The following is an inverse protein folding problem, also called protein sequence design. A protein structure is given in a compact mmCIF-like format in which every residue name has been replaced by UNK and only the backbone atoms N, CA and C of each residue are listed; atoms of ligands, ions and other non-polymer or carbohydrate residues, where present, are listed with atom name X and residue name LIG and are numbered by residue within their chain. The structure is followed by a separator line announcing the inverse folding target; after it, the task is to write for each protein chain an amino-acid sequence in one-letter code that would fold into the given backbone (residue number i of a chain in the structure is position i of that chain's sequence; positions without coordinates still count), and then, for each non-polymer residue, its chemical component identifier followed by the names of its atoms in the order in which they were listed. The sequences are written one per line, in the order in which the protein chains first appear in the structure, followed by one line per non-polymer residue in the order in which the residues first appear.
data_IF_347402268080
#
_entry.id   IF_347402268080
#
_cell.length_a   1.000
_cell.length_b   1.000
_cell.length_c   1.000
_cell.angle_alpha   90.00
_cell.angle_beta   90.00
_cell.angle_gamma   90.00
#
_symmetry.space_group_name_H-M   'P 1'
#
loop_
_entity.id
_entity.type
_entity.pdbx_description
1 polymer ?
#
# COMPACT_ATOMS: atom_id res chain seq x y z
N UNK A 1 12.73 -25.70 6.16
CA UNK A 1 11.57 -24.21 6.97
C UNK A 1 10.64 -24.14 5.70
N UNK A 2 9.26 -24.35 6.84
CA UNK A 2 7.89 -24.22 6.34
C UNK A 2 6.95 -23.22 6.18
N UNK A 3 7.30 -23.12 4.84
CA UNK A 3 6.61 -21.26 4.71
C UNK A 3 5.04 -21.90 4.74
N UNK A 4 4.61 -21.57 5.97
CA UNK A 4 3.29 -21.39 5.97
C UNK A 4 2.46 -20.53 4.99
N UNK A 5 1.52 -21.09 4.45
CA UNK A 5 0.76 -20.84 3.49
C UNK A 5 -0.99 -19.64 4.17
N UNK A 6 -0.74 -18.31 4.06
CA UNK A 6 -1.98 -17.51 4.77
C UNK A 6 -3.01 -17.46 3.59
N UNK A 7 -3.90 -18.36 3.55
CA UNK A 7 -5.08 -17.98 2.69
C UNK A 7 -6.30 -17.07 3.14
N UNK A 8 -6.65 -16.30 2.28
CA UNK A 8 -7.33 -15.02 2.25
C UNK A 8 -8.51 -14.83 1.24
N UNK A 9 -9.33 -16.11 1.30
CA UNK A 9 -10.44 -15.45 0.55
C UNK A 9 -11.67 -15.07 0.85
N UNK A 10 -12.15 -14.12 0.16
CA UNK A 10 -12.98 -12.91 0.25
C UNK A 10 -14.39 -13.56 0.78
N UNK A 11 -14.39 -13.43 2.26
CA UNK A 11 -15.74 -13.31 2.84
C UNK A 11 -16.82 -12.80 2.58
N UNK A 12 -18.13 -12.42 2.87
CA UNK A 12 -19.44 -11.96 3.10
C UNK A 12 -19.65 -12.04 4.72
N UNK A 13 -19.99 -11.13 5.06
CA UNK A 13 -20.29 -11.33 6.92
C UNK A 13 -19.81 -10.16 7.68
N UNK A 14 -20.11 -10.14 8.58
CA UNK A 14 -19.70 -9.07 9.55
C UNK A 14 -19.31 -9.71 11.29
N UNK A 15 -18.33 -9.26 11.64
CA UNK A 15 -18.22 -9.91 13.39
C UNK A 15 -19.24 -8.83 14.09
N UNK A 16 -20.13 -10.26 14.91
CA UNK A 16 -21.37 -9.43 15.57
C UNK A 16 -20.52 -8.48 16.84
N UNK A 17 -21.21 -7.41 17.24
CA UNK A 17 -21.19 -5.86 17.70
C UNK A 17 -20.52 -6.73 19.35
N UNK A 18 -20.90 -7.20 20.13
CA UNK A 18 -20.67 -7.99 21.08
C UNK A 18 -19.29 -8.72 21.07
N UNK A 19 -18.59 -9.48 20.07
CA UNK A 19 -17.27 -9.97 19.94
C UNK A 19 -16.38 -8.95 19.74
N UNK A 20 -16.58 -7.96 18.47
CA UNK A 20 -15.79 -6.84 18.63
C UNK A 20 -15.50 -6.22 19.79
N UNK A 21 -16.41 -5.94 20.55
CA UNK A 21 -16.11 -5.21 21.48
C UNK A 21 -15.04 -6.28 22.88
N UNK A 22 -15.30 -7.41 22.81
CA UNK A 22 -14.43 -8.16 23.59
C UNK A 22 -13.23 -8.44 22.56
N UNK A 23 -12.78 -8.42 21.29
CA UNK A 23 -11.48 -8.19 20.59
C UNK A 23 -11.17 -6.58 21.11
N UNK A 24 -12.05 -5.65 21.30
CA UNK A 24 -10.82 -4.42 21.28
C UNK A 24 -10.69 -4.10 22.66
N UNK A 25 -11.39 -4.95 23.99
CA UNK A 25 -10.55 -4.88 24.77
C UNK A 25 -9.14 -5.90 25.17
N UNK A 26 -9.70 -7.39 24.39
CA UNK A 26 -8.48 -7.83 24.04
C UNK A 26 -6.84 -7.51 23.53
N UNK A 27 -7.53 -7.06 22.54
CA UNK A 27 -6.25 -6.52 21.48
C UNK A 27 -5.85 -5.29 22.53
N UNK A 28 -6.17 -4.57 23.33
CA UNK A 28 -5.73 -3.46 24.10
C UNK A 28 -4.79 -3.99 25.12
N UNK A 29 -5.02 -4.91 25.92
CA UNK A 29 -4.50 -5.38 26.75
C UNK A 29 -3.17 -6.34 26.60
N UNK A 30 -3.47 -7.01 25.48
CA UNK A 30 -2.10 -7.94 24.81
C UNK A 30 -1.17 -7.14 24.11
N UNK A 31 -1.40 -5.62 23.67
CA UNK A 31 -0.78 -4.58 22.83
C UNK A 31 0.28 -3.57 24.44
N UNK A 32 -1.06 -3.28 25.36
CA UNK A 32 -0.10 -2.61 26.53
C UNK A 32 0.99 -3.49 27.31
N UNK A 33 0.50 -5.08 27.60
CA UNK A 33 1.30 -5.99 27.93
C UNK A 33 3.00 -5.94 26.67
N UNK A 34 2.71 -6.43 25.74
CA UNK A 34 4.15 -6.28 24.67
C UNK A 34 4.91 -4.90 25.38
N UNK A 35 3.96 -3.85 25.03
CA UNK A 35 4.62 -2.57 24.86
C UNK A 35 5.67 -1.94 26.28
N UNK A 36 4.61 -2.71 27.77
CA UNK A 36 5.38 -2.58 28.56
C UNK A 36 6.49 -3.15 28.94
N UNK A 37 6.42 -4.47 28.32
CA UNK A 37 7.31 -5.53 28.47
C UNK A 37 8.71 -5.62 27.58
N UNK A 38 8.52 -4.94 26.08
CA UNK A 38 8.92 -5.44 25.35
C UNK A 38 9.49 -3.75 24.32
N UNK A 39 8.95 -3.12 24.89
CA UNK A 39 8.91 -1.45 24.51
C UNK A 39 8.15 -1.34 22.93
N UNK A 40 8.04 -0.50 22.27
CA UNK A 40 7.20 -0.23 21.11
C UNK A 40 7.21 -0.49 20.00
N UNK A 41 8.85 -0.25 19.77
CA UNK A 41 9.09 -1.14 18.40
C UNK A 41 9.15 -2.50 18.19
N UNK A 42 9.12 -3.35 19.22
CA UNK A 42 8.62 -4.72 18.88
C UNK A 42 6.89 -4.87 18.50
N UNK A 43 6.44 -4.41 19.32
CA UNK A 43 4.77 -4.40 18.84
C UNK A 43 5.11 -3.68 17.14
N UNK A 44 5.34 -2.64 17.17
CA UNK A 44 5.54 -2.45 15.50
C UNK A 44 6.07 -3.87 14.50
N UNK A 45 7.08 -4.45 14.56
CA UNK A 45 7.86 -5.07 14.38
C UNK A 45 6.57 -6.92 14.34
N UNK A 46 6.05 -7.06 15.39
CA UNK A 46 5.08 -8.41 15.74
C UNK A 46 3.88 -7.96 14.89
N UNK A 47 3.31 -6.61 14.71
CA UNK A 47 2.43 -6.45 13.79
C UNK A 47 2.24 -6.41 12.12
N UNK A 48 3.75 -6.06 12.03
CA UNK A 48 3.89 -6.27 10.50
C UNK A 48 4.41 -7.51 9.71
N UNK A 49 4.64 -8.47 10.84
CA UNK A 49 4.91 -9.99 10.68
C UNK A 49 3.57 -10.52 10.36
N UNK A 50 3.47 -11.22 9.28
CA UNK A 50 1.81 -11.37 8.91
C UNK A 50 1.98 -12.80 9.02
N UNK A 51 3.01 -13.57 9.71
CA UNK A 51 2.42 -14.63 10.87
C UNK A 51 1.84 -14.33 12.22
N UNK A 52 2.65 -13.75 12.44
CA UNK A 52 2.21 -13.02 14.35
C UNK A 52 0.83 -12.41 13.95
N UNK A 53 1.09 -11.74 13.27
CA UNK A 53 -0.45 -10.70 12.72
C UNK A 53 -1.59 -11.28 12.53
N UNK A 54 -1.53 -12.80 12.05
CA UNK A 54 -2.65 -13.86 11.77
C UNK A 54 -3.06 -14.38 13.01
N UNK A 55 -1.84 -14.96 13.78
CA UNK A 55 -2.08 -15.58 14.93
C UNK A 55 -2.82 -14.39 16.16
N UNK A 56 -2.42 -13.36 16.22
CA UNK A 56 -2.77 -12.57 16.94
C UNK A 56 -4.73 -11.86 16.57
N UNK A 57 -4.86 -12.09 14.98
CA UNK A 57 -6.25 -12.35 14.69
C UNK A 57 -6.75 -13.48 15.38
N UNK A 58 -6.27 -14.73 15.49
CA UNK A 58 -6.82 -15.90 16.18
C UNK A 58 -7.03 -16.07 17.39
N UNK A 59 -6.66 -15.06 18.35
CA UNK A 59 -5.95 -15.16 19.47
C UNK A 59 -7.17 -14.24 19.96
N UNK A 60 -7.68 -13.09 19.37
CA UNK A 60 -8.66 -12.49 19.39
C UNK A 60 -10.06 -13.12 19.08
N UNK A 61 -10.04 -14.36 18.79
CA UNK A 61 -11.49 -15.26 18.43
C UNK A 61 -11.73 -14.79 17.02
N UNK A 62 -10.78 -14.50 15.96
CA UNK A 62 -11.27 -14.35 14.36
C UNK A 62 -10.45 -15.90 13.96
N UNK A 63 -11.56 -15.91 12.89
CA UNK A 63 -11.19 -17.43 11.95
C UNK A 63 -9.73 -17.11 10.98
N UNK A 64 -8.89 -18.50 11.35
CA UNK A 64 -7.46 -18.32 10.73
C UNK A 64 -7.64 -17.97 9.05
N UNK A 65 -8.56 -18.17 8.47
CA UNK A 65 -8.79 -18.56 7.10
C UNK A 65 -9.32 -17.17 6.30
N UNK A 66 -9.49 -15.81 7.20
CA UNK A 66 -10.62 -15.48 6.43
C UNK A 66 -9.97 -13.81 5.41
N UNK A 67 -10.13 -13.17 5.07
CA UNK A 67 -10.43 -11.91 4.26
C UNK A 67 -10.01 -11.16 5.29
N UNK A 68 -11.57 -11.34 6.36
CA UNK A 68 -11.72 -10.02 7.33
C UNK A 68 -10.98 -10.06 8.44
N UNK A 69 -10.18 -10.96 8.55
CA UNK A 69 -9.09 -10.56 10.02
C UNK A 69 -8.51 -9.58 9.81
N UNK A 70 -8.04 -8.98 8.75
CA UNK A 70 -7.16 -7.59 8.50
C UNK A 70 -7.94 -6.55 9.15
N UNK A 71 -9.05 -6.32 8.52
CA UNK A 71 -9.81 -5.16 8.54
C UNK A 71 -10.37 -5.16 10.11
N UNK A 72 -10.46 -6.43 10.51
CA UNK A 72 -11.40 -6.49 11.86
C UNK A 72 -10.47 -6.32 12.96
N UNK A 73 -9.38 -7.06 13.20
CA UNK A 73 -8.06 -7.02 14.19
C UNK A 73 -7.58 -5.37 13.72
N UNK A 74 -7.42 -4.82 12.70
CA UNK A 74 -6.65 -3.48 12.54
C UNK A 74 -8.14 -2.51 13.31
N UNK A 75 -9.60 -2.59 12.98
CA UNK A 75 -10.40 -2.00 13.46
C UNK A 75 -10.81 -2.43 15.14
N UNK A 76 -10.23 -3.42 15.55
CA UNK A 76 -10.27 -4.08 16.89
C UNK A 76 -9.44 -3.33 17.63
N UNK A 77 -8.13 -3.31 17.42
CA UNK A 77 -7.38 -2.75 17.39
C UNK A 77 -7.48 -1.00 17.50
N UNK A 78 -7.86 -0.34 16.44
CA UNK A 78 -7.77 0.99 16.51
C UNK A 78 -8.87 1.71 17.82
N UNK A 79 -10.11 0.48 17.85
CA UNK A 79 -10.92 0.95 19.11
C UNK A 79 -10.08 0.88 20.07
N UNK A 80 -9.97 -0.66 20.61
CA UNK A 80 -9.07 -0.60 21.51
C UNK A 80 -7.97 0.45 22.19
N UNK A 81 -7.36 0.71 21.35
CA UNK A 81 -6.53 2.07 21.51
C UNK A 81 -6.81 3.36 21.65
N UNK A 82 -7.98 3.68 21.75
CA UNK A 82 -7.97 4.96 21.63
C UNK A 82 -8.18 5.85 22.73
N UNK A 83 -8.10 5.21 24.12
CA UNK A 83 -7.70 6.02 25.50
C UNK A 83 -6.60 5.38 25.58
N UNK A 84 -6.22 4.07 25.91
CA UNK A 84 -5.05 3.77 26.37
C UNK A 84 -3.88 3.92 25.52
N UNK A 85 -3.51 4.39 24.02
CA UNK A 85 -2.64 3.96 23.44
C UNK A 85 -2.29 5.17 23.46
N UNK A 86 -2.70 6.54 23.90
CA UNK A 86 -1.51 7.76 23.64
C UNK A 86 -1.10 7.80 25.53
N UNK A 87 -1.11 6.94 25.87
CA UNK A 87 -0.58 6.29 27.87
C UNK A 87 0.47 5.81 27.35
N UNK A 88 0.84 4.77 26.36
CA UNK A 88 1.89 3.56 25.82
C UNK A 88 2.55 4.20 24.93
N UNK A 89 2.10 5.98 24.00
CA UNK A 89 2.88 6.39 23.32
C UNK A 89 2.37 5.15 21.58
N UNK A 90 1.16 4.95 21.49
CA UNK A 90 0.96 3.94 20.67
C UNK A 90 -0.43 4.51 19.89
N UNK A 91 -0.32 4.60 18.65
CA UNK A 91 -1.61 5.54 17.77
C UNK A 91 -1.74 4.61 16.54
N UNK A 92 -2.73 4.54 16.51
CA UNK A 92 -3.71 3.81 15.04
C UNK A 92 -4.32 4.70 14.48
N UNK A 93 -4.16 5.07 13.21
CA UNK A 93 -4.54 5.84 12.19
C UNK A 93 -5.32 4.86 11.12
N UNK A 94 -6.38 5.36 10.06
CA UNK A 94 -7.35 4.56 9.02
C UNK A 94 -7.89 3.55 9.68
N UNK A 95 -8.25 2.53 8.70
CA UNK A 95 -9.27 1.73 8.59
C UNK A 95 -9.57 1.35 7.17
N UNK A 96 -10.93 0.77 6.98
CA UNK A 96 -11.69 0.20 5.68
C UNK A 96 -12.32 1.47 5.26
N UNK A 97 -12.28 1.39 3.64
CA UNK A 97 -13.19 2.37 2.94
C UNK A 97 -12.95 3.57 3.25
N UNK A 98 -13.89 4.38 3.75
CA UNK A 98 -13.60 5.56 3.90
C UNK A 98 -12.48 6.31 4.79
N UNK A 99 -12.51 5.47 5.56
CA UNK A 99 -11.44 5.73 6.71
C UNK A 99 -9.86 5.20 6.23
N UNK A 100 -9.86 4.41 5.21
CA UNK A 100 -8.28 3.96 4.64
C UNK A 100 -8.16 5.99 4.08
N UNK A 101 -8.64 6.65 3.46
CA UNK A 101 -8.31 8.05 2.62
C UNK A 101 -8.31 9.10 3.95
N UNK A 102 -9.01 8.74 5.28
CA UNK A 102 -8.69 10.00 6.12
C UNK A 102 -7.27 9.50 6.74
N UNK A 103 -6.73 8.59 6.75
CA UNK A 103 -5.87 8.16 7.58
C UNK A 103 -4.44 9.48 7.72
N UNK A 104 -4.09 10.25 6.46
CA UNK A 104 -3.40 11.43 6.65
C UNK A 104 -3.94 12.70 7.66
N UNK A 105 -4.93 13.20 7.66
CA UNK A 105 -5.69 13.77 8.53
C UNK A 105 -6.08 13.32 10.14
N UNK A 106 -6.02 12.05 9.93
CA UNK A 106 -5.87 11.24 11.57
C UNK A 106 -4.72 11.33 11.95
N UNK A 107 -3.79 11.38 11.87
CA UNK A 107 -2.14 11.43 11.89
C UNK A 107 -1.96 13.13 12.52
N UNK A 108 -2.36 14.14 11.46
CA UNK A 108 -2.12 15.21 12.25
C UNK A 108 -2.92 15.56 12.69
N UNK A 109 -4.27 15.10 13.30
CA UNK A 109 -4.87 15.01 13.99
C UNK A 109 -4.26 14.91 15.51
N UNK A 110 -3.79 13.45 15.56
CA UNK A 110 -3.16 12.90 16.30
C UNK A 110 -1.97 14.22 17.32
N UNK A 111 -1.13 14.40 15.70
CA UNK A 111 -0.03 15.48 15.88
C UNK A 111 -0.38 16.89 16.57
N UNK A 112 -1.30 17.42 16.73
CA UNK A 112 -2.07 18.23 17.41
C UNK A 112 -2.42 18.42 18.69
N UNK A 113 -2.67 17.27 18.81
CA UNK A 113 -3.49 16.36 20.00
C UNK A 113 -2.64 16.06 20.96
N UNK A 114 -1.31 15.49 20.76
CA UNK A 114 -0.40 14.56 21.43
C UNK A 114 0.52 15.39 21.72
N UNK A 115 1.24 16.27 20.72
CA UNK A 115 2.38 17.09 20.34
C UNK A 115 3.31 16.25 19.91
N UNK A 116 2.96 15.50 18.67
CA UNK A 116 4.25 15.06 17.91
C UNK A 116 5.17 15.77 17.12
N UNK A 117 4.91 17.06 16.97
CA UNK A 117 5.86 17.96 16.52
C UNK A 117 6.24 17.18 14.82
N UNK A 118 7.46 17.56 14.85
CA UNK A 118 7.95 17.53 13.62
C UNK A 118 7.99 15.94 13.05
N UNK A 119 7.57 15.21 13.24
CA UNK A 119 7.12 13.72 13.00
C UNK A 119 6.69 13.37 12.22
N UNK A 120 5.04 14.91 12.35
CA UNK A 120 4.02 14.23 11.75
C UNK A 120 3.51 14.07 10.07
N UNK A 121 4.57 15.33 9.37
CA UNK A 121 4.93 15.14 8.11
C UNK A 121 5.23 13.89 8.00
N UNK A 122 6.79 13.14 7.96
CA UNK A 122 7.32 12.38 7.72
C UNK A 122 5.76 11.30 8.01
N UNK A 123 5.72 10.83 9.09
CA UNK A 123 4.39 9.98 9.26
C UNK A 123 3.34 9.83 8.44
N UNK A 124 2.43 11.39 7.90
CA UNK A 124 1.78 11.59 6.79
C UNK A 124 2.13 10.95 5.28
N UNK A 125 3.38 11.81 5.26
CA UNK A 125 4.40 11.18 3.98
C UNK A 125 4.55 9.37 3.79
N UNK A 126 4.40 8.88 4.87
CA UNK A 126 4.91 7.28 5.04
C UNK A 126 3.72 6.50 4.72
N UNK A 127 2.98 7.27 4.92
CA UNK A 127 1.38 6.16 5.31
C UNK A 127 0.63 6.98 3.91
N UNK A 128 0.87 8.07 3.38
CA UNK A 128 0.87 8.15 1.38
C UNK A 128 1.56 6.80 1.16
N UNK A 129 2.46 7.16 1.19
CA UNK A 129 3.29 6.24 0.35
C UNK A 129 3.50 4.55 0.50
N UNK A 130 3.19 4.39 1.42
CA UNK A 130 2.59 2.86 1.33
C UNK A 130 1.51 2.51 0.92
N UNK A 131 0.70 3.09 0.89
CA UNK A 131 -1.11 2.78 0.14
C UNK A 131 -0.20 3.45 -1.08
N UNK A 132 0.31 4.11 -1.57
CA UNK A 132 0.22 4.20 -3.43
C UNK A 132 1.13 3.04 -3.44
N UNK A 133 2.11 2.68 -3.32
CA UNK A 133 3.47 1.94 -3.58
C UNK A 133 2.26 0.50 -4.09
N UNK A 134 1.36 0.35 -3.17
CA UNK A 134 0.53 -1.43 -3.12
C UNK A 134 -0.62 -0.94 -3.81
N UNK A 135 -1.47 0.36 -4.36
CA UNK A 135 -2.15 0.09 -5.38
C UNK A 135 -1.67 0.79 -6.77
N UNK A 136 -0.68 1.26 -6.80
CA UNK A 136 -0.28 2.30 -7.76
C UNK A 136 0.99 1.80 -8.35
N UNK A 137 1.93 1.33 -8.01
CA UNK A 137 3.66 0.85 -8.39
C UNK A 137 3.26 -0.72 -8.71
N UNK A 138 2.28 -1.02 -7.65
CA UNK A 138 2.55 -2.84 -7.81
C UNK A 138 1.20 -3.08 -8.32
N UNK A 139 0.49 -3.75 -9.79
CA UNK A 139 -0.48 -3.40 -10.33
C UNK A 139 -0.68 -5.08 -10.54
N UNK A 140 -1.30 -5.96 -9.85
CA UNK A 140 -1.52 -7.04 -9.36
C UNK A 140 -3.20 -7.50 -9.23
N UNK A 141 -4.04 -6.50 -10.05
CA UNK A 141 -5.49 -6.35 -9.80
C UNK A 141 -5.66 -6.43 -8.58
N UNK A 142 -5.48 -6.61 -7.33
CA UNK A 142 -5.37 -5.83 -5.92
C UNK A 142 -5.75 -4.55 -6.25
N UNK A 143 -6.90 -3.91 -5.74
CA UNK A 143 -7.53 -2.74 -5.52
C UNK A 143 -7.35 -2.91 -3.68
N UNK A 144 -6.96 -1.16 -3.45
CA UNK A 144 -6.64 -1.29 -2.01
C UNK A 144 -7.78 -0.65 -1.23
N UNK A 145 -8.60 -1.32 -0.56
CA UNK A 145 -9.49 -1.06 0.16
C UNK A 145 -9.71 -0.81 1.89
N UNK A 146 -8.31 -1.25 2.31
CA UNK A 146 -8.52 -1.08 3.90
C UNK A 146 -6.59 -0.45 4.11
N UNK A 147 -6.26 0.62 4.94
CA UNK A 147 -4.91 0.97 5.44
C UNK A 147 -5.07 1.49 6.59
N UNK A 148 -4.24 0.52 7.00
CA UNK A 148 -4.23 0.73 8.64
C UNK A 148 -3.26 1.08 9.08
N UNK A 149 -2.53 2.31 9.59
CA UNK A 149 -1.00 2.84 9.89
C UNK A 149 -1.16 3.50 11.45
N UNK A 150 0.21 2.46 11.99
CA UNK A 150 0.46 2.15 13.30
C UNK A 150 1.73 3.15 13.55
N UNK A 151 1.63 3.99 14.31
CA UNK A 151 2.84 4.71 14.92
C UNK A 151 2.98 5.26 16.69
N UNK A 152 4.31 5.67 16.86
CA UNK A 152 4.34 5.83 18.09
C UNK A 152 4.67 7.03 18.38
N UNK A 153 4.95 7.64 20.00
CA UNK A 153 5.55 9.04 19.94
C UNK A 153 6.89 9.51 19.63
N UNK A 154 7.28 8.50 19.31
CA UNK A 154 8.66 8.59 18.15
C UNK A 154 8.78 8.81 17.01
N UNK A 155 7.65 8.32 16.23
CA UNK A 155 8.05 8.48 14.91
C UNK A 155 8.19 6.85 14.34
N UNK A 156 8.39 5.91 15.06
CA UNK A 156 8.55 4.69 14.29
C UNK A 156 7.19 4.21 14.07
N UNK A 157 7.37 3.13 13.05
CA UNK A 157 5.35 2.96 11.89
C UNK A 157 5.75 1.77 11.43
N UNK A 158 4.39 1.46 11.83
CA UNK A 158 4.44 0.02 10.62
C UNK A 158 3.31 0.49 9.69
N UNK A 159 2.87 -0.40 8.35
CA UNK A 159 1.43 -0.91 8.08
C UNK A 159 1.34 -2.01 7.71
N UNK A 160 -0.66 -2.10 7.96
CA UNK A 160 -1.44 -3.18 7.84
C UNK A 160 -2.20 -2.72 6.71
N UNK A 161 -2.16 -3.07 5.23
CA UNK A 161 -3.11 -3.03 4.52
C UNK A 161 -3.62 -4.14 3.75
N UNK A 162 -4.87 -4.01 3.10
CA UNK A 162 -5.31 -5.23 2.46
C UNK A 162 -6.10 -4.54 1.33
N UNK A 163 -5.68 -5.02 -0.38
CA UNK A 163 -6.26 -5.02 -0.98
C UNK A 163 -7.35 -5.89 -1.94
N UNK A 164 -8.33 -5.74 -2.60
CA UNK A 164 -9.29 -7.15 -2.94
C UNK A 164 -9.17 -6.91 -4.27
N UNK A 165 -9.41 -8.10 -5.19
CA UNK A 165 -9.70 -8.31 -6.47
C UNK A 165 -10.94 -9.44 -6.66
N UNK A 166 -11.83 -8.19 -7.21
CA UNK A 166 -13.45 -9.14 -7.42
C UNK A 166 -13.44 -10.23 -8.13
N UNK A 167 -12.84 -9.88 -9.36
CA UNK A 167 -12.89 -10.70 -10.63
C UNK A 167 -11.94 -12.33 -10.04
N UNK A 168 -11.26 -12.60 -9.39
CA UNK A 168 -10.74 -13.81 -8.32
C UNK A 168 -11.74 -14.24 -6.88
N UNK A 169 -12.19 -12.83 -6.35
CA UNK A 169 -12.16 -13.53 -5.11
C UNK A 169 -11.65 -13.76 -3.87
N UNK A 170 -10.41 -13.14 -4.36
CA UNK A 170 -9.31 -13.01 -3.23
C UNK A 170 -8.98 -11.49 -2.82
N UNK A 171 -8.16 -11.82 -1.34
CA UNK A 171 -7.43 -10.44 -1.03
C UNK A 171 -5.53 -10.56 -1.22
N UNK A 172 -4.96 -9.82 -1.28
CA UNK A 172 -3.88 -9.25 -0.45
C UNK A 172 -3.35 -8.66 0.40
N UNK A 173 -2.45 -8.61 1.37
CA UNK A 173 -2.52 -8.26 2.57
C UNK A 173 -1.22 -8.04 2.14
N UNK A 174 -0.55 -6.35 2.89
CA UNK A 174 0.85 -5.90 2.38
C UNK A 174 1.02 -5.53 3.65
N UNK A 175 2.38 -5.83 4.33
CA UNK A 175 3.26 -5.08 5.10
C UNK A 175 4.24 -4.64 5.05
N UNK A 176 4.20 -3.43 5.55
CA UNK A 176 5.53 -2.56 6.01
C UNK A 176 6.01 -2.38 7.64
N UNK A 177 7.11 -2.56 7.57
CA UNK A 177 7.82 -1.58 8.85
C UNK A 177 8.95 -0.40 8.32
N UNK A 178 8.57 0.51 8.99
CA UNK A 178 9.36 1.35 8.99
C UNK A 178 11.01 1.59 9.24
N UNK A 179 11.32 0.70 10.13
CA UNK A 179 12.64 0.94 10.38
C UNK A 179 13.40 0.08 9.02
N UNK A 180 12.64 -0.91 8.23
CA UNK A 180 13.43 -1.72 7.08
C UNK A 180 13.16 -0.85 5.74
N UNK A 181 12.31 0.27 6.23
CA UNK A 181 11.92 1.00 4.72
C UNK A 181 13.62 1.71 4.12
N UNK A 182 14.19 1.26 3.12
CA UNK A 182 15.23 2.18 2.74
C UNK A 182 15.24 3.12 1.48
N UNK A 183 14.04 2.65 1.07
CA UNK A 183 13.53 3.46 -0.18
C UNK A 183 11.79 3.19 -0.50
N UNK A 184 11.45 4.21 -0.77
CA UNK A 184 9.67 3.60 -0.97
C UNK A 184 9.50 3.11 -2.12
N UNK A 185 9.84 3.04 -3.01
CA UNK A 185 9.77 2.34 -4.02
C UNK A 185 10.50 1.49 -4.94
N UNK A 186 11.53 0.73 -4.07
CA UNK A 186 11.92 -0.31 -4.19
C UNK A 186 12.54 -1.94 -3.04
N UNK A 187 11.85 -2.43 -3.18
CA UNK A 187 11.31 -4.02 -2.54
C UNK A 187 11.37 -3.05 -0.58
N UNK A 188 10.21 -2.85 -0.91
CA UNK A 188 9.87 -1.66 0.10
C UNK A 188 9.17 -2.86 1.65
N UNK A 189 8.82 -3.35 1.19
CA UNK A 189 7.59 -4.78 1.87
C UNK A 189 8.55 -5.46 2.93
N UNK A 190 7.95 -5.55 4.34
CA UNK A 190 8.15 -6.43 4.96
C UNK A 190 7.71 -7.83 4.89
N UNK A 191 6.63 -7.69 4.20
CA UNK A 191 5.79 -9.14 4.05
C UNK A 191 4.63 -8.76 2.28
N UNK A 192 4.59 -8.91 1.94
CA UNK A 192 3.28 -9.67 0.87
C UNK A 192 2.70 -10.97 0.61
N UNK A 193 1.45 -11.14 1.02
CA UNK A 193 0.82 -11.92 1.27
C UNK A 193 -0.23 -12.36 0.69
N UNK A 194 -0.32 -13.00 0.15
CA UNK A 194 -1.18 -13.91 -1.08
C UNK A 194 -1.26 -15.22 -1.65
N UNK A 195 -2.17 -16.19 -1.96
CA UNK A 195 -1.81 -17.39 -2.31
C UNK A 195 -2.22 -17.61 -3.79
N UNK A 196 -2.74 -16.30 -4.38
CA UNK A 196 -2.80 -16.24 -6.14
C UNK A 196 -1.83 -15.62 -6.70
N UNK A 197 -0.95 -15.48 -7.55
CA UNK A 197 0.56 -15.54 -8.46
C UNK A 197 0.00 -15.30 -9.31
N UNK A 198 -0.17 -14.15 -10.01
CA UNK A 198 -0.30 -13.84 -11.28
C UNK A 198 0.84 -12.89 -11.75
N UNK A 199 0.61 -12.45 -13.30
CA UNK A 199 1.48 -11.51 -14.44
C UNK A 199 0.95 -9.77 -13.61
N UNK A 200 1.99 -9.49 -12.73
CA UNK A 200 1.40 -8.11 -11.97
C UNK A 200 2.43 -6.90 -12.94
N UNK A 201 2.33 -5.91 -13.05
CA UNK A 201 3.34 -4.90 -13.58
C UNK A 201 3.91 -4.61 -11.87
N UNK A 202 5.12 -4.68 -11.53
CA UNK A 202 5.73 -4.41 -10.36
C UNK A 202 6.70 -3.35 -10.59
N UNK A 203 6.54 -2.37 -11.04
CA UNK A 203 7.49 -0.72 -10.37
C UNK A 203 8.05 -0.96 -8.86
N UNK A 204 7.82 -1.76 -8.31
CA UNK A 204 8.89 -1.87 -7.25
C UNK A 204 9.71 -2.84 -6.93
N UNK A 205 9.72 -3.29 -7.83
CA UNK A 205 10.72 -5.09 -7.92
C UNK A 205 12.17 -4.40 -8.34
N UNK A 206 13.36 -5.04 -8.22
CA UNK A 206 14.97 -4.20 -7.81
C UNK A 206 15.32 -4.36 -9.45
N UNK A 207 14.80 -5.22 -10.24
CA UNK A 207 14.53 -4.91 -11.62
C UNK A 207 14.50 -4.01 -12.00
N UNK A 208 13.25 -3.27 -11.85
CA UNK A 208 12.55 -2.22 -12.24
C UNK A 208 12.83 -0.26 -12.48
N UNK A 209 14.52 -0.92 -11.95
CA UNK A 209 15.07 0.39 -12.02
C UNK A 209 14.87 1.59 -12.75
N UNK A 210 15.65 0.88 -14.11
CA UNK A 210 15.51 1.61 -15.81
C UNK A 210 13.83 2.48 -16.00
N UNK A 211 13.32 0.84 -15.46
CA UNK A 211 11.97 1.73 -15.66
C UNK A 211 11.02 2.64 -15.21
N UNK A 212 11.33 2.80 -13.50
CA UNK A 212 11.31 3.53 -12.86
C UNK A 212 11.72 5.07 -12.97
N UNK A 213 13.16 4.76 -13.48
CA UNK A 213 13.93 6.55 -13.83
C UNK A 213 13.31 7.08 -15.28
N UNK A 214 13.16 6.16 -15.97
CA UNK A 214 12.40 6.62 -17.37
C UNK A 214 11.27 7.37 -17.18
N UNK A 215 10.40 6.79 -16.48
CA UNK A 215 8.85 7.00 -16.38
C UNK A 215 9.10 8.25 -16.02
N UNK A 216 10.03 8.60 -14.19
CA UNK A 216 10.12 10.02 -13.95
C UNK A 216 10.64 10.42 -14.74
N UNK A 217 11.64 10.66 -15.69
CA UNK A 217 12.05 11.78 -16.56
C UNK A 217 10.96 11.96 -18.05
N UNK A 218 10.58 11.03 -18.36
CA UNK A 218 9.31 11.35 -19.53
C UNK A 218 8.20 12.13 -18.51
N UNK A 219 7.87 12.06 -17.34
CA UNK A 219 6.95 13.08 -17.23
C UNK A 219 7.44 14.12 -16.73
N UNK A 220 8.81 14.66 -16.91
CA UNK A 220 9.47 15.98 -17.49
C UNK A 220 9.08 16.61 -18.94
N UNK A 221 8.93 15.75 -19.71
CA UNK A 221 9.05 15.63 -21.32
C UNK A 221 7.61 17.06 -22.21
N UNK A 222 7.80 17.74 -22.47
CA UNK A 222 6.40 18.58 -22.98
C UNK A 222 4.76 16.86 -23.29
N UNK A 223 3.84 17.35 -23.01
CA UNK A 223 3.17 16.32 -23.01
C UNK A 223 2.65 16.08 -24.40
N UNK A 224 2.67 17.15 -25.02
CA UNK A 224 1.97 17.36 -26.33
C UNK A 224 3.20 16.67 -27.64
N UNK A 225 4.19 16.31 -27.19
CA UNK A 225 5.51 15.94 -27.98
C UNK A 225 5.19 14.28 -27.30
N UNK A 226 5.05 14.29 -26.28
CA UNK A 226 4.77 12.28 -25.42
C UNK A 226 3.50 12.09 -26.08
N UNK A 227 2.14 12.98 -26.08
CA UNK A 227 1.48 12.42 -26.74
C UNK A 227 1.07 12.33 -28.44
N UNK A 228 2.16 13.24 -29.04
CA UNK A 228 2.18 13.00 -30.52
C UNK A 228 2.77 11.67 -30.79
N UNK A 229 3.99 11.30 -29.95
CA UNK A 229 4.69 10.18 -29.94
C UNK A 229 3.60 8.87 -29.99
N UNK A 230 2.71 8.90 -28.46
CA UNK A 230 1.69 7.97 -28.45
C UNK A 230 0.76 7.68 -30.08
N UNK A 231 0.30 8.73 -30.08
CA UNK A 231 -0.67 8.82 -31.47
C UNK A 231 0.10 7.85 -32.98
N UNK A 232 1.57 8.02 -32.59
CA UNK A 232 2.02 7.26 -34.26
C UNK A 232 2.56 6.07 -33.72
N UNK A 233 2.22 4.89 -32.43
CA UNK A 233 1.88 4.10 -32.19
C UNK A 233 0.71 3.48 -32.71
N UNK A 234 0.04 4.27 -33.07
CA UNK A 234 -1.39 3.45 -33.81
C UNK A 234 -1.32 2.96 -34.98
N UNK A 235 -0.05 2.33 -34.97
CA UNK A 235 0.05 0.93 -36.17
C UNK A 235 1.33 0.13 -35.75
N UNK A 236 1.29 -0.76 -34.78
CA UNK A 236 1.69 -1.82 -34.22
C UNK A 236 0.69 -2.72 -34.07
N UNK A 237 0.22 -3.92 -35.24
CA UNK A 237 -0.81 -5.10 -35.11
C UNK A 237 0.35 -6.16 -34.38
N UNK A 238 -0.08 -6.51 -32.81
CA UNK A 238 0.65 -7.62 -32.46
C UNK A 238 -0.60 -8.09 -31.48
N UNK A 239 -1.28 -10.01 -31.68
CA UNK A 239 -2.07 -10.25 -30.87
C UNK A 239 -1.75 -11.57 -29.63
N UNK A 240 -2.81 -11.55 -29.13
CA UNK A 240 -3.29 -12.77 -28.28
C UNK A 240 -2.38 -13.12 -26.82
N UNK A 241 -1.54 -12.54 -26.85
CA UNK A 241 -0.75 -12.23 -25.55
C UNK A 241 0.08 -10.49 -24.52
N UNK A 242 -0.20 -10.83 -23.39
CA UNK A 242 0.44 -9.93 -22.39
C UNK A 242 0.51 -8.41 -23.08
N UNK A 243 -1.26 -7.97 -22.86
CA UNK A 243 -1.65 -7.19 -23.99
C UNK A 243 -2.19 -6.01 -22.96
N UNK A 244 -2.17 -4.31 -23.45
CA UNK A 244 -2.63 -3.59 -23.34
C UNK A 244 -3.68 -3.14 -23.94
N UNK A 245 -5.18 -2.77 -23.51
CA UNK A 245 -5.91 -2.64 -24.57
C UNK A 245 -6.29 -1.27 -24.79
N UNK A 246 -6.69 -0.57 -25.99
CA UNK A 246 -6.63 0.77 -26.54
C UNK A 246 -8.07 1.58 -25.42
N UNK A 247 -9.00 0.56 -24.67
CA UNK A 247 -9.83 1.14 -23.37
C UNK A 247 -8.67 1.50 -22.39
N UNK A 248 -7.48 1.37 -22.60
CA UNK A 248 -6.52 1.67 -21.02
C UNK A 248 -5.91 2.68 -20.92
N UNK A 249 -6.06 3.53 -22.09
CA UNK A 249 -5.31 4.35 -22.84
C UNK A 249 -5.73 5.61 -23.36
N UNK A 250 -6.73 6.57 -22.47
CA UNK A 250 -7.04 7.50 -22.42
C UNK A 250 -6.55 8.58 -23.07
N UNK A 251 -6.06 9.08 -23.97
CA UNK A 251 -5.14 10.35 -23.79
C UNK A 251 -5.28 11.54 -24.18
N UNK A 252 -6.92 11.66 -23.59
CA UNK A 252 -7.01 12.75 -22.80
C UNK A 252 -6.56 12.98 -21.18
N UNK A 253 -7.40 11.48 -20.81
CA UNK A 253 -7.01 11.38 -19.45
C UNK A 253 -5.47 11.75 -19.02
N UNK A 254 -4.70 11.22 -19.97
CA UNK A 254 -3.21 11.04 -19.80
C UNK A 254 -2.44 12.40 -20.22
N UNK A 255 -3.20 13.35 -20.91
CA UNK A 255 -2.36 14.20 -21.23
C UNK A 255 -2.75 15.03 -19.78
N UNK A 256 -3.47 14.87 -18.96
CA UNK A 256 -4.02 15.66 -18.10
C UNK A 256 -3.27 15.66 -17.06
N UNK A 257 -3.00 14.13 -16.91
CA UNK A 257 -1.96 13.88 -15.94
C UNK A 257 -0.52 14.67 -16.50
N UNK A 258 0.29 13.83 -17.42
CA UNK A 258 1.44 14.51 -18.10
C UNK A 258 1.21 15.84 -18.11
N UNK A 259 0.51 16.98 -18.09
CA UNK A 259 0.90 18.14 -18.09
C UNK A 259 1.01 18.32 -16.34
N UNK A 260 0.54 17.83 -15.76
CA UNK A 260 0.67 18.22 -14.00
C UNK A 260 1.87 17.36 -13.89
N UNK A 261 2.92 16.51 -14.15
CA UNK A 261 3.75 16.11 -13.88
C UNK A 261 5.17 16.64 -14.17
N UNK A 262 4.83 17.72 -15.60
CA UNK A 262 5.44 18.04 -16.31
C UNK A 262 5.20 19.84 -15.51
N UNK A 263 4.69 20.12 -15.11
CA UNK A 263 4.49 21.62 -14.19
C UNK A 263 5.06 20.92 -13.04
N UNK A 264 5.04 19.75 -12.00
CA UNK A 264 5.50 19.68 -10.40
C UNK A 264 6.74 19.10 -10.93
N UNK A 265 7.32 18.71 -11.69
CA UNK A 265 8.78 18.28 -12.90
C UNK A 265 9.51 17.18 -11.33
N UNK A 266 8.44 15.98 -11.15
CA UNK A 266 9.72 15.16 -10.23
C UNK A 266 11.03 14.72 -10.34
N UNK A 267 11.95 14.73 -9.30
CA UNK A 267 13.08 13.77 -9.87
C UNK A 267 13.36 12.83 -9.77
N UNK A 268 12.37 12.14 -9.59
CA UNK A 268 12.54 10.38 -8.92
C UNK A 268 11.26 9.95 -9.30
N UNK A 269 11.19 8.28 -9.26
CA UNK A 269 9.63 7.92 -9.55
C UNK A 269 9.08 7.89 -7.85
N UNK A 270 9.46 8.45 -6.98
CA UNK A 270 8.95 8.03 -6.18
C UNK A 270 7.98 9.81 -5.52
N UNK A 271 9.34 11.07 -6.13
CA UNK A 271 8.63 11.78 -5.99
C UNK A 271 7.28 12.31 -7.00
N UNK A 272 7.08 11.54 -8.26
CA UNK A 272 5.91 10.85 -9.46
C UNK A 272 4.91 10.79 -8.74
N UNK A 273 5.25 9.11 -7.87
CA UNK A 273 4.10 8.84 -7.60
C UNK A 273 3.42 9.08 -5.90
N UNK A 274 4.20 10.43 -5.77
CA UNK A 274 3.30 11.67 -4.25
C UNK A 274 2.40 12.13 -5.15
N UNK A 275 2.50 12.90 -6.65
CA UNK A 275 1.64 13.63 -6.98
C UNK A 275 0.22 12.89 -6.81
N UNK A 276 -0.32 14.11 -6.93
CA UNK A 276 -1.99 13.84 -6.87
C UNK A 276 -2.48 13.99 -8.25
N UNK A 277 -2.79 12.72 -8.62
CA UNK A 277 -3.55 12.46 -9.74
C UNK A 277 -2.79 11.05 -10.24
N UNK A 278 -1.47 11.24 -9.81
CA UNK A 278 -0.72 9.71 -10.62
C UNK A 278 -1.44 8.50 -10.32
N UNK A 279 -2.13 7.48 -10.80
CA UNK A 279 -2.48 6.33 -10.66
C UNK A 279 -2.02 5.08 -11.13
N UNK A 280 -2.88 4.13 -11.39
CA UNK A 280 -2.46 3.08 -12.01
C UNK A 280 -2.41 3.12 -13.74
N UNK A 281 -3.11 3.72 -14.47
CA UNK A 281 -3.39 3.90 -15.53
C UNK A 281 -2.12 4.87 -15.90
N UNK A 282 -1.81 6.21 -15.70
CA UNK A 282 -0.39 6.57 -15.80
C UNK A 282 0.43 5.60 -15.68
N UNK A 283 0.99 5.04 -14.68
CA UNK A 283 2.17 4.66 -14.08
C UNK A 283 2.44 3.45 -15.28
N UNK A 284 1.35 2.48 -15.80
CA UNK A 284 0.96 1.99 -17.44
C UNK A 284 1.78 2.53 -18.46
N UNK A 285 1.28 3.61 -19.01
CA UNK A 285 0.91 4.43 -19.66
C UNK A 285 3.34 5.09 -19.46
N UNK A 286 3.33 5.79 -18.62
CA UNK A 286 4.74 5.79 -18.07
C UNK A 286 5.81 4.28 -18.88
N UNK A 287 5.53 3.70 -18.09
CA UNK A 287 6.28 2.46 -18.75
C UNK A 287 6.48 2.41 -19.75
N UNK A 288 5.14 1.92 -20.75
CA UNK A 288 4.99 1.49 -22.26
C UNK A 288 6.03 2.59 -22.73
N UNK A 289 6.15 4.14 -22.40
CA UNK A 289 7.09 5.16 -22.85
C UNK A 289 8.15 4.65 -22.88
N UNK A 290 8.70 4.20 -21.50
CA UNK A 290 10.08 4.55 -21.21
C UNK A 290 10.55 2.89 -21.73
N UNK A 291 10.23 1.94 -22.10
CA UNK A 291 10.52 0.29 -22.63
C UNK A 291 10.63 0.83 -24.31
N UNK A 292 9.16 1.70 -24.71
CA UNK A 292 9.37 1.87 -26.30
C UNK A 292 10.67 2.96 -26.76
N UNK A 293 10.90 4.25 -26.09
CA UNK A 293 11.85 5.41 -26.07
C UNK A 293 13.08 5.01 -25.63
N UNK A 294 13.18 4.46 -24.69
CA UNK A 294 14.77 3.91 -24.14
C UNK A 294 15.62 2.63 -23.39
N UNK A 295 14.19 1.84 -23.89
CA UNK A 295 14.41 0.53 -23.95
C UNK A 295 13.96 -0.30 -22.61
N UNK A 296 13.85 0.25 -21.81
CA UNK A 296 13.61 -0.03 -20.28
C UNK A 296 12.57 -1.13 -19.76
N UNK A 297 12.61 -2.18 -19.83
CA UNK A 297 11.44 -2.70 -19.18
C UNK A 297 11.28 -2.66 -18.57
N UNK A 298 9.81 -2.86 -17.87
CA UNK A 298 9.04 -2.78 -16.36
C UNK A 298 9.40 -4.30 -16.12
N UNK A 299 9.03 -4.94 -14.49
CA UNK A 299 9.23 -6.05 -14.46
C UNK A 299 8.05 -6.45 -13.89
N UNK A 300 7.43 -7.96 -14.18
CA UNK A 300 5.67 -8.67 -14.16
C UNK A 300 5.72 -9.86 -13.40
N UNK A 301 6.92 -10.08 -12.39
CA UNK A 301 6.68 -10.82 -11.73
C UNK A 301 6.19 -10.15 -10.18
N UNK A 302 5.33 -11.66 -9.78
CA UNK A 302 4.57 -11.22 -9.01
C UNK A 302 5.39 -10.94 -7.39
N UNK A 303 5.12 -9.95 -6.55
CA UNK A 303 6.27 -10.15 -5.49
C UNK A 303 5.47 -11.03 -3.97
N UNK A 304 4.37 -11.77 -4.49
CA UNK A 304 3.88 -12.73 -2.89
C UNK A 304 5.17 -13.44 -3.21
N UNK A 305 5.45 -13.76 -1.57
CA UNK A 305 6.10 -14.71 -1.60
C UNK A 305 5.80 -16.13 -0.98
#
# INVERSE_FOLDING_TARGET
MHTGIAQLPLHTGGVPRWLFQRMALLSREIVTAIVLEHGREELLSRLSDPFWFQAFGCVLGFDWHSSGLTTTVCGALKVGLEERGPEIGVFVAGGKGRASRRTPEEIEAFGERYGLGREVERLVYASRMSAKVDNTALQDGYQLYHHTFIFTSSGEWAVVQQGMNPDTGWARRYHWLGRDVRNFVREPHSAVCCDHRGKALNMVADESEDARRASALLSREDPEKLVRELKRIKKLELPSRHELLGSDIDPESIRKVLLRTYEEGPEDFEELLGIRGVGPKTVRALALLSELIYGSTPSFRDPAK
#
